data_IF_115362923637
#
_entry.id   IF_115362923637
#
_cell.length_a   1.000
_cell.length_b   1.000
_cell.length_c   1.000
_cell.angle_alpha   90.00
_cell.angle_beta   90.00
_cell.angle_gamma   90.00
#
_symmetry.space_group_name_H-M   'P 1'
#
loop_
_entity.id
_entity.type
_entity.pdbx_description
1 polymer ?
#
# COMPACT_ATOMS: atom_id res chain seq x y z
N UNK A 1 -16.36 2.88 12.83
CA UNK A 1 -17.68 3.43 12.24
C UNK A 1 -17.56 2.32 11.08
N UNK A 2 -16.15 2.48 9.91
CA UNK A 2 -16.15 1.85 8.58
C UNK A 2 -17.28 0.32 8.55
N UNK A 3 -15.99 -0.46 9.60
CA UNK A 3 -16.22 -2.17 9.75
C UNK A 3 -17.57 -2.36 10.14
N UNK A 4 -18.30 -1.51 11.49
CA UNK A 4 -19.28 -1.42 11.86
C UNK A 4 -20.60 -1.44 10.75
N UNK A 5 -20.50 -0.18 9.99
CA UNK A 5 -22.01 0.37 9.61
C UNK A 5 -21.79 -0.99 7.99
N UNK A 6 -20.51 -1.27 7.33
CA UNK A 6 -20.47 -1.77 6.34
C UNK A 6 -19.80 -3.01 6.55
N UNK A 7 -19.85 -3.83 7.86
CA UNK A 7 -19.19 -5.11 7.86
C UNK A 7 -18.74 -5.96 6.57
N UNK A 8 -17.43 -5.22 6.26
CA UNK A 8 -16.51 -5.53 5.34
C UNK A 8 -15.83 -6.99 5.96
N UNK A 9 -15.79 -8.25 5.37
CA UNK A 9 -14.40 -9.07 5.35
C UNK A 9 -13.06 -8.65 5.48
N UNK A 10 -12.75 -7.45 4.78
CA UNK A 10 -11.43 -6.70 5.03
C UNK A 10 -10.91 -5.70 4.84
N UNK A 11 -10.26 -5.22 4.77
CA UNK A 11 -10.01 -3.74 4.32
C UNK A 11 -8.51 -3.54 3.59
N UNK A 12 -8.44 -2.66 2.57
CA UNK A 12 -7.40 -2.18 1.80
C UNK A 12 -7.19 -0.75 2.51
N UNK A 13 -5.73 -0.66 3.18
CA UNK A 13 -5.00 0.26 3.16
C UNK A 13 -4.46 1.09 2.31
N UNK A 14 -4.20 2.31 1.04
CA UNK A 14 -3.36 2.64 0.27
C UNK A 14 -2.73 4.12 0.46
N UNK A 15 -1.69 4.07 0.37
CA UNK A 15 -0.87 5.43 0.13
C UNK A 15 -0.26 5.77 -1.18
N UNK A 16 -0.59 6.79 -1.78
CA UNK A 16 0.38 6.87 -3.31
C UNK A 16 0.90 8.34 -3.71
N UNK A 17 2.19 8.12 -3.71
CA UNK A 17 3.44 9.15 -3.33
C UNK A 17 4.19 9.06 -4.86
N UNK A 18 3.68 10.00 -5.59
CA UNK A 18 3.63 10.82 -6.69
C UNK A 18 2.72 9.95 -7.96
N UNK A 19 3.14 10.48 -8.87
CA UNK A 19 1.93 10.19 -9.95
C UNK A 19 2.49 8.63 -10.54
N UNK A 20 3.68 7.97 -11.22
CA UNK A 20 4.10 6.90 -11.23
C UNK A 20 3.25 6.10 -10.38
N UNK A 21 3.06 6.05 -9.37
CA UNK A 21 2.09 5.60 -7.91
C UNK A 21 0.60 5.35 -7.62
N UNK A 22 0.08 6.49 -9.40
CA UNK A 22 -1.48 6.65 -8.91
C UNK A 22 -1.80 7.84 -8.17
N UNK A 23 -0.53 8.52 -7.43
CA UNK A 23 -1.58 10.02 -6.77
C UNK A 23 -1.52 10.85 -8.16
N UNK A 24 -3.17 11.25 -7.71
CA UNK A 24 -3.88 12.72 -8.36
C UNK A 24 -3.61 13.77 -7.26
N UNK A 25 -3.92 13.72 -6.97
CA UNK A 25 -4.05 14.77 -5.42
C UNK A 25 -3.37 14.97 -4.65
N UNK A 26 -2.61 16.10 -4.91
CA UNK A 26 -1.13 16.14 -3.66
C UNK A 26 -1.50 16.97 -2.71
N UNK A 27 -1.97 16.16 -1.81
CA UNK A 27 -1.84 16.44 -0.36
C UNK A 27 -1.80 14.73 0.05
N UNK A 28 -1.75 14.28 1.31
CA UNK A 28 -1.37 13.25 1.55
C UNK A 28 -3.04 12.95 2.03
N UNK A 29 -3.47 11.79 1.39
CA UNK A 29 -4.52 11.15 1.70
C UNK A 29 -4.02 9.43 1.79
N UNK A 30 -5.14 9.11 1.94
CA UNK A 30 -5.34 7.17 2.31
C UNK A 30 -6.58 7.14 1.84
N UNK A 31 -6.60 5.97 0.99
CA UNK A 31 -7.77 5.02 0.79
C UNK A 31 -7.57 4.08 2.00
N UNK A 32 -9.11 3.88 2.46
CA UNK A 32 -9.86 3.01 3.72
C UNK A 32 -10.70 1.81 2.30
N UNK A 33 -10.64 0.99 1.87
CA UNK A 33 -11.43 0.37 0.88
C UNK A 33 -11.51 -0.91 1.45
N UNK A 34 -13.34 -0.94 1.91
CA UNK A 34 -13.73 -2.48 2.52
C UNK A 34 -14.02 -2.92 1.28
N UNK A 35 -13.74 -4.89 2.00
CA UNK A 35 -13.88 -5.79 1.22
C UNK A 35 -14.09 -6.83 1.06
N UNK A 36 -14.91 -7.58 0.36
CA UNK A 36 -15.36 -8.38 0.51
C UNK A 36 -15.39 -9.80 -0.07
N UNK A 37 -15.64 -11.11 -0.10
CA UNK A 37 -14.88 -12.20 -0.61
C UNK A 37 -15.94 -11.84 -1.95
N UNK A 38 -14.75 -11.69 -3.54
CA UNK A 38 -15.67 -11.77 -4.75
C UNK A 38 -15.62 -10.44 -5.13
N UNK A 39 -15.42 -9.34 -4.38
CA UNK A 39 -15.70 -8.29 -5.10
C UNK A 39 -14.97 -7.56 -6.57
N UNK A 40 -14.39 -8.44 -7.11
CA UNK A 40 -13.34 -8.48 -8.44
C UNK A 40 -12.30 -7.34 -8.13
N UNK A 41 -11.76 -7.03 -6.88
CA UNK A 41 -10.53 -6.06 -6.99
C UNK A 41 -9.65 -7.57 -7.24
N UNK A 42 -8.73 -7.07 -7.93
CA UNK A 42 -7.35 -7.65 -8.17
C UNK A 42 -6.32 -7.34 -7.29
N UNK A 43 -5.14 -8.02 -6.84
CA UNK A 43 -4.19 -7.61 -6.06
C UNK A 43 -3.16 -7.06 -7.05
N UNK A 44 -2.77 -5.84 -6.61
CA UNK A 44 -1.60 -5.51 -7.91
C UNK A 44 -0.42 -5.99 -7.54
N UNK A 45 -0.09 -7.25 -6.63
CA UNK A 45 0.94 -8.04 -6.78
C UNK A 45 0.62 -9.43 -7.02
N UNK A 46 -0.70 -9.78 -7.70
CA UNK A 46 -0.70 -11.15 -8.27
C UNK A 46 0.44 -10.96 -9.90
N UNK A 47 1.37 -11.97 -9.53
CA UNK A 47 2.86 -11.53 -10.40
C UNK A 47 2.62 -12.27 -11.74
N UNK A 48 2.26 -11.34 -12.60
CA UNK A 48 3.02 -11.62 -13.78
C UNK A 48 4.21 -12.27 -13.99
N UNK A 49 4.41 -14.07 -14.37
CA UNK A 49 5.98 -14.68 -14.12
C UNK A 49 7.00 -13.30 -14.62
N UNK A 50 7.85 -13.27 -13.78
CA UNK A 50 9.14 -12.66 -14.02
C UNK A 50 9.96 -13.11 -15.24
N UNK A 51 10.19 -12.53 -16.18
CA UNK A 51 11.25 -13.03 -17.12
C UNK A 51 12.83 -13.25 -15.97
N UNK A 52 13.11 -14.45 -16.36
CA UNK A 52 14.10 -14.61 -15.86
C UNK A 52 15.61 -13.54 -15.57
N UNK A 53 15.77 -13.00 -16.93
CA UNK A 53 16.41 -11.81 -16.84
C UNK A 53 15.98 -10.57 -16.04
N UNK A 54 15.42 -10.40 -15.56
CA UNK A 54 14.69 -9.49 -14.49
C UNK A 54 14.79 -9.52 -13.09
N UNK A 55 15.15 -10.91 -12.58
CA UNK A 55 15.43 -11.19 -11.16
C UNK A 55 16.99 -11.12 -10.90
N UNK A 56 17.88 -10.55 -11.55
CA UNK A 56 19.10 -9.63 -11.72
C UNK A 56 19.23 -8.65 -11.00
N UNK A 57 18.22 -7.91 -11.58
CA UNK A 57 18.26 -6.40 -11.51
C UNK A 57 17.48 -5.91 -9.71
N UNK A 58 16.57 -6.66 -9.11
CA UNK A 58 15.93 -5.80 -8.04
C UNK A 58 16.12 -5.99 -6.58
N UNK A 59 18.00 -6.31 -6.55
CA UNK A 59 18.74 -5.92 -5.62
C UNK A 59 19.18 -4.35 -5.32
N UNK A 60 18.84 -3.87 -6.19
CA UNK A 60 19.42 -2.41 -5.59
C UNK A 60 18.16 -1.18 -5.33
N UNK A 61 16.93 -1.62 -5.71
CA UNK A 61 15.86 -0.77 -4.34
C UNK A 61 16.17 -1.40 -3.43
N UNK A 62 16.94 -0.60 -2.87
CA UNK A 62 17.17 -0.56 -1.47
C UNK A 62 15.60 0.29 -0.82
N UNK A 63 15.02 -1.15 0.27
CA UNK A 63 14.09 -1.41 0.93
C UNK A 63 15.18 -0.21 2.13
N UNK A 64 14.55 1.07 2.03
CA UNK A 64 15.27 1.70 3.30
C UNK A 64 14.42 0.99 4.25
N UNK A 65 14.81 0.40 5.16
CA UNK A 65 14.28 -0.07 6.51
C UNK A 65 14.59 1.94 6.93
N UNK A 66 13.17 2.18 7.11
CA UNK A 66 13.29 3.27 8.41
C UNK A 66 13.12 3.18 9.27
N UNK A 67 14.06 3.09 10.08
CA UNK A 67 14.35 3.12 11.22
C UNK A 67 13.28 3.70 11.93
N UNK A 68 12.41 3.71 12.28
CA UNK A 68 11.28 4.12 13.44
C UNK A 68 10.97 4.84 15.11
N UNK A 69 12.65 4.84 14.88
CA UNK A 69 13.28 5.19 16.31
C UNK A 69 13.11 6.46 16.38
N UNK A 70 12.69 7.48 15.69
CA UNK A 70 12.81 9.07 15.91
C UNK A 70 11.42 9.69 16.00
N UNK A 71 10.49 9.27 16.93
CA UNK A 71 8.83 9.58 16.42
C UNK A 71 8.41 9.57 17.57
N UNK A 72 9.63 9.27 19.08
CA UNK A 72 8.77 9.57 20.07
C UNK A 72 9.12 11.20 20.62
N UNK A 73 8.55 11.99 20.50
CA UNK A 73 8.24 13.85 20.86
C UNK A 73 7.07 13.41 21.04
N UNK A 74 6.35 13.27 21.88
CA UNK A 74 5.11 13.84 22.62
C UNK A 74 5.56 13.88 24.04
N UNK A 75 6.19 15.74 24.29
CA UNK A 75 6.57 16.44 25.68
C UNK A 75 4.33 16.60 26.48
N UNK A 76 4.22 16.23 27.42
CA UNK A 76 2.95 16.46 28.12
C UNK A 76 2.70 17.99 28.46
#
# INVERSE_FOLDING_TARGET
>A
MLKRELNPEGLTLIQSSGEAAWQDVFHLHVHLIPRHQGDGTVRPWDQVPSKPEAVGQINNSRALSVDLRGASGYEE
#
